data_IF_140283230720
#
_entry.id   IF_140283230720
#
_cell.length_a   1.000
_cell.length_b   1.000
_cell.length_c   1.000
_cell.angle_alpha   90.00
_cell.angle_beta   90.00
_cell.angle_gamma   90.00
#
_symmetry.space_group_name_H-M   'P 1'
#
loop_
_entity.id
_entity.type
_entity.pdbx_description
1 polymer ?
#
# COMPACT_ATOMS: atom_id res chain seq x y z
N UNK A 1 -3.06 4.04 16.45
CA UNK A 1 -2.66 4.73 15.12
C UNK A 1 -3.69 3.87 13.39
N UNK A 2 -4.12 4.90 12.58
CA UNK A 2 -4.23 4.09 10.89
C UNK A 2 -3.63 4.26 10.09
N UNK A 3 -2.60 2.99 9.87
CA UNK A 3 -1.79 3.26 8.56
C UNK A 3 -2.69 2.67 7.46
N UNK A 4 -2.53 3.88 6.58
CA UNK A 4 -2.75 3.56 5.11
C UNK A 4 -1.95 3.43 4.01
N UNK A 5 -2.50 2.44 3.26
CA UNK A 5 -1.48 2.07 2.08
C UNK A 5 -2.21 2.89 0.76
N UNK A 6 -1.49 4.21 0.34
CA UNK A 6 -1.86 4.57 -0.85
C UNK A 6 -0.85 4.17 -2.17
N UNK A 7 -1.38 4.22 -3.32
CA UNK A 7 -0.69 4.48 -4.57
C UNK A 7 0.33 5.56 -4.47
N UNK A 8 0.69 6.53 -3.38
CA UNK A 8 0.96 7.80 -3.74
C UNK A 8 2.01 8.12 -2.47
N UNK A 9 3.27 7.82 -2.97
CA UNK A 9 4.47 8.44 -1.92
C UNK A 9 5.59 9.01 -3.37
N UNK A 10 4.95 9.86 -4.14
CA UNK A 10 6.56 10.68 -4.61
C UNK A 10 7.71 10.00 -5.38
N UNK A 11 7.21 8.81 -6.02
CA UNK A 11 7.85 8.35 -6.95
C UNK A 11 7.01 8.00 -8.29
N UNK A 12 6.70 8.80 -8.89
CA UNK A 12 5.90 9.20 -10.41
C UNK A 12 6.20 8.09 -11.02
N UNK A 13 6.01 6.72 -11.19
CA UNK A 13 7.08 6.39 -12.24
C UNK A 13 5.93 6.43 -13.36
N UNK A 14 6.62 7.40 -14.25
CA UNK A 14 5.72 7.89 -15.31
C UNK A 14 6.11 6.68 -16.43
N UNK A 15 5.71 5.92 -16.54
CA UNK A 15 5.73 4.98 -17.68
C UNK A 15 6.37 5.51 -19.35
N UNK A 16 7.13 5.05 -19.61
CA UNK A 16 7.44 5.24 -20.99
C UNK A 16 6.04 5.00 -21.96
N UNK A 17 5.77 5.44 -23.04
CA UNK A 17 4.73 4.84 -24.12
C UNK A 17 4.62 3.23 -24.03
N UNK A 18 4.39 2.46 -23.90
CA UNK A 18 4.09 0.68 -24.32
C UNK A 18 3.58 0.09 -23.29
N UNK A 19 3.80 0.52 -22.08
CA UNK A 19 3.95 -1.20 -21.00
C UNK A 19 3.45 -0.94 -19.73
N UNK A 20 1.44 -1.43 -19.61
CA UNK A 20 0.69 -1.35 -18.53
C UNK A 20 1.89 -2.23 -17.15
N UNK A 21 2.52 -3.60 -17.41
CA UNK A 21 3.01 -4.58 -16.42
C UNK A 21 4.10 -3.78 -15.80
N UNK A 22 4.81 -2.78 -16.07
CA UNK A 22 6.06 -2.33 -15.19
C UNK A 22 5.53 -1.95 -13.74
N UNK A 23 4.45 -1.57 -13.89
CA UNK A 23 3.89 -0.26 -12.79
C UNK A 23 3.67 -1.38 -11.51
N UNK A 24 3.09 -2.55 -11.78
CA UNK A 24 2.77 -3.56 -10.76
C UNK A 24 3.66 -3.94 -9.83
N UNK A 25 4.87 -4.47 -10.32
CA UNK A 25 6.53 -4.76 -10.46
C UNK A 25 6.65 -4.00 -9.79
N UNK A 26 7.10 -2.42 -10.17
CA UNK A 26 7.61 -2.01 -9.08
C UNK A 26 6.96 -1.40 -7.79
N UNK A 27 5.38 -1.19 -7.90
CA UNK A 27 4.69 -1.39 -6.19
C UNK A 27 5.23 -2.81 -5.60
N UNK A 28 5.19 -3.61 -6.04
CA UNK A 28 5.52 -4.70 -5.16
C UNK A 28 7.04 -5.25 -4.68
N UNK A 29 7.90 -4.53 -5.34
CA UNK A 29 9.32 -3.99 -5.25
C UNK A 29 9.54 -3.14 -3.87
N UNK A 30 8.62 -2.10 -3.78
CA UNK A 30 8.91 -1.43 -2.82
C UNK A 30 8.03 -1.37 -2.04
N UNK A 31 6.59 -1.75 -1.86
CA UNK A 31 5.67 -1.58 -0.75
C UNK A 31 6.42 -1.86 0.22
N UNK A 32 6.87 -2.97 0.55
CA UNK A 32 7.13 -3.50 2.02
C UNK A 32 8.43 -2.49 2.53
N UNK A 33 9.32 -1.96 1.79
CA UNK A 33 9.97 -0.67 2.16
C UNK A 33 9.33 0.23 2.57
N UNK A 34 8.29 0.60 1.77
CA UNK A 34 7.52 2.12 2.16
C UNK A 34 6.92 1.71 3.23
N UNK A 35 6.14 0.54 3.62
CA UNK A 35 5.72 0.46 4.95
C UNK A 35 6.47 0.27 6.07
N UNK A 36 7.98 0.29 6.09
CA UNK A 36 8.87 0.44 7.13
C UNK A 36 9.46 1.87 7.48
N UNK A 37 9.50 2.12 6.39
CA UNK A 37 9.69 3.94 6.24
C UNK A 37 8.84 4.59 7.22
N UNK A 38 7.13 4.31 6.94
CA UNK A 38 6.11 4.97 7.52
C UNK A 38 6.65 4.56 8.97
N UNK A 39 6.35 3.83 9.18
CA UNK A 39 6.44 3.11 10.63
C UNK A 39 7.61 3.87 11.45
N UNK A 40 8.69 3.76 10.93
CA UNK A 40 10.26 4.95 11.23
C UNK A 40 9.76 6.44 11.41
N UNK A 41 9.15 7.07 10.60
CA UNK A 41 9.14 8.49 10.31
C UNK A 41 7.89 8.35 11.14
N UNK A 42 7.06 7.66 11.48
CA UNK A 42 5.92 7.95 12.47
C UNK A 42 6.50 7.67 13.99
N UNK A 43 7.80 7.38 13.99
CA UNK A 43 8.33 6.95 15.39
C UNK A 43 7.03 5.73 16.05
N UNK A 44 6.71 5.05 15.37
CA UNK A 44 5.27 3.80 16.02
C UNK A 44 5.99 1.80 15.28
N UNK A 45 5.51 1.22 15.99
CA UNK A 45 5.41 -0.20 16.23
C UNK A 45 4.13 -0.53 15.31
N UNK A 46 4.21 -2.05 14.99
CA UNK A 46 3.28 -2.47 14.42
C UNK A 46 2.17 -2.51 15.75
N UNK A 47 2.66 -2.74 16.50
CA UNK A 47 1.56 -2.92 17.98
C UNK A 47 0.86 -1.08 18.11
N UNK A 48 1.56 -0.38 17.39
CA UNK A 48 0.85 0.98 17.64
C UNK A 48 -0.31 0.90 16.52
N UNK A 49 -0.71 0.14 15.83
CA UNK A 49 -1.55 0.09 14.79
C UNK A 49 -2.97 -0.45 14.94
N UNK A 50 -3.80 0.38 15.21
CA UNK A 50 -5.19 -0.07 15.71
C UNK A 50 -5.92 -0.59 14.53
N UNK A 51 -5.76 -0.32 12.93
CA UNK A 51 -6.40 -0.82 11.70
C UNK A 51 -5.81 -0.60 11.08
N UNK A 52 -5.49 -1.02 9.36
CA UNK A 52 -4.90 -0.85 8.37
C UNK A 52 -6.23 -0.34 6.90
N UNK A 53 -5.30 0.46 6.12
CA UNK A 53 -6.23 1.11 5.32
C UNK A 53 -5.78 1.15 4.15
N UNK A 54 -6.61 0.62 3.09
CA UNK A 54 -5.93 0.75 2.06
C UNK A 54 -7.02 0.99 0.61
N UNK A 55 -6.40 1.76 -1.08
CA UNK A 55 -7.45 2.36 -1.38
C UNK A 55 -7.43 0.79 -2.64
N UNK A 56 -9.18 1.21 -2.36
CA UNK A 56 -9.67 -0.09 -3.25
C UNK A 56 -10.18 0.24 -4.81
N UNK A 57 -10.35 1.59 -5.14
CA UNK A 57 -10.14 2.22 -6.64
C UNK A 57 -11.11 3.50 -6.41
N UNK A 58 -11.31 4.42 -7.76
CA UNK A 58 -10.98 3.82 -8.84
C UNK A 58 -9.37 3.96 -9.02
N UNK A 59 -9.34 3.17 -10.06
CA UNK A 59 -7.90 2.66 -10.61
C UNK A 59 -7.02 1.67 -11.56
N UNK A 60 -5.71 1.81 -11.35
CA UNK A 60 -5.24 0.54 -12.56
C UNK A 60 -5.29 -0.73 -11.66
N UNK A 61 -5.93 -1.50 -12.26
CA UNK A 61 -6.27 -3.02 -11.12
C UNK A 61 -4.80 -3.56 -10.98
N UNK A 62 -4.14 -3.76 -11.65
CA UNK A 62 -2.80 -4.63 -11.36
C UNK A 62 -1.73 -4.37 -9.82
N UNK A 63 -2.06 -2.54 -9.88
CA UNK A 63 -1.21 -1.73 -9.03
C UNK A 63 -2.19 -2.06 -7.12
N UNK A 64 -3.43 -2.17 -8.13
CA UNK A 64 -5.20 -1.80 -7.12
C UNK A 64 -4.71 -3.52 -6.02
N UNK A 65 -4.63 -3.90 -6.80
CA UNK A 65 -4.56 -5.87 -6.45
C UNK A 65 -3.42 -5.87 -5.63
N UNK A 66 -2.00 -5.30 -6.02
CA UNK A 66 -0.52 -5.63 -5.20
C UNK A 66 -0.89 -4.88 -3.60
N UNK A 67 -1.42 -3.78 -3.28
CA UNK A 67 -1.72 -3.15 -2.38
C UNK A 67 -2.82 -4.02 -1.50
N UNK A 68 -3.69 -4.56 -2.13
CA UNK A 68 -4.67 -5.24 -1.40
C UNK A 68 -3.85 -6.54 -1.28
N UNK A 69 -3.17 -7.15 -1.54
CA UNK A 69 -2.46 -8.20 -1.34
C UNK A 69 -1.62 -8.33 -0.14
N UNK A 70 -1.13 -6.94 0.49
CA UNK A 70 -0.22 -6.88 0.94
C UNK A 70 -0.66 -6.59 2.32
N UNK A 71 -1.64 -5.61 1.85
CA UNK A 71 -2.93 -5.28 3.44
C UNK A 71 -3.25 -6.42 4.09
N UNK A 72 -3.81 -7.44 3.19
CA UNK A 72 -4.44 -8.69 4.18
C UNK A 72 -3.41 -9.63 4.53
N UNK A 73 -2.03 -9.37 3.81
CA UNK A 73 -0.98 -10.24 4.73
C UNK A 73 -0.84 -9.66 5.99
N UNK A 74 -0.96 -8.47 6.02
CA UNK A 74 -0.15 -7.37 7.37
C UNK A 74 -1.28 -7.70 8.38
N UNK A 75 -2.76 -7.49 7.96
CA UNK A 75 -3.71 -7.64 9.16
C UNK A 75 -3.66 -9.32 9.48
N UNK A 76 -3.30 -10.18 8.52
CA UNK A 76 -3.23 -11.45 9.22
C UNK A 76 -1.67 -11.51 10.21
N UNK A 77 -0.56 -11.04 9.89
CA UNK A 77 0.28 -11.03 10.47
C UNK A 77 0.69 -10.18 11.76
N UNK A 78 -0.42 -8.78 11.67
CA UNK A 78 -0.31 -8.09 13.08
C UNK A 78 -1.81 -8.56 13.54
N UNK A 79 -3.14 -9.24 13.29
CA UNK A 79 -3.96 -9.33 13.53
C UNK A 79 -4.88 -7.96 13.95
N UNK A 80 -5.21 -7.17 12.64
CA UNK A 80 -5.36 -6.08 12.95
C UNK A 80 -6.64 -6.23 11.66
N UNK A 81 -7.55 -5.19 12.14
CA UNK A 81 -8.60 -4.92 11.15
C UNK A 81 -8.43 -4.30 9.94
N UNK A 82 -9.22 -4.25 8.62
CA UNK A 82 -8.68 -3.90 7.23
C UNK A 82 -10.23 -2.82 7.20
N UNK A 83 -9.68 -1.53 6.24
CA UNK A 83 -10.74 -0.83 6.29
C UNK A 83 -10.17 -0.23 4.70
N UNK A 84 -11.44 -0.75 3.98
CA UNK A 84 -11.30 -0.02 2.71
C UNK A 84 -12.06 1.16 2.41
N UNK A 85 -10.80 1.93 1.69
CA UNK A 85 -11.12 3.48 1.38
C UNK A 85 -11.46 3.60 -0.27
N UNK A 86 -12.44 4.23 -0.55
CA UNK A 86 -12.68 4.88 -1.85
C UNK A 86 -12.05 5.55 -2.28
N UNK A 87 -11.47 6.10 -3.14
CA UNK A 87 -10.60 7.56 -3.80
C UNK A 87 -11.71 7.91 -4.00
N UNK A 88 -12.37 9.47 -3.82
CA UNK A 88 -13.09 10.42 -4.36
C UNK A 88 -12.59 11.36 -5.42
#
# INVERSE_FOLDING_TARGET
MVLVMGLHQSNTYITPPGFPPNTAKHHRSHIIALVQRALKESNLSYKDIDCLAYTKGPGMGPPLKSVAVTVRMLSQLWNKPIVAVNLA
#
